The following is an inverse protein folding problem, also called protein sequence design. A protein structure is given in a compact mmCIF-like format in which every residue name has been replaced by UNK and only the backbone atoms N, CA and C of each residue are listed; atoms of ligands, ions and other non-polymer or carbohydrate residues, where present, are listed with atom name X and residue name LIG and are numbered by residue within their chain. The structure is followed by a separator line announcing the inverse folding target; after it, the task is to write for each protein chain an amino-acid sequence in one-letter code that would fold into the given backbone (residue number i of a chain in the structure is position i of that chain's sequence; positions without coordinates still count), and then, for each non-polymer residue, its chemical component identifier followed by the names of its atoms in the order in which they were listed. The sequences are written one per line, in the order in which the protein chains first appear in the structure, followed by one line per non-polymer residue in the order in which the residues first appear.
data_IF_408911335280
#
_entry.id   IF_408911335280
#
_cell.length_a   1.000
_cell.length_b   1.000
_cell.length_c   1.000
_cell.angle_alpha   90.00
_cell.angle_beta   90.00
_cell.angle_gamma   90.00
#
_symmetry.space_group_name_H-M   'P 1'
#
loop_
_entity.id
_entity.type
_entity.pdbx_description
1 polymer ?
#
# COMPACT_ATOMS: atom_id res chain seq x y z
N UNK A 1 -33.95 35.03 20.97
CA UNK A 1 -33.97 33.83 22.02
C UNK A 1 -33.66 32.30 21.15
N UNK A 2 -32.38 32.01 20.27
CA UNK A 2 -32.04 31.05 19.71
C UNK A 2 -31.37 29.61 20.67
N UNK A 3 -32.52 28.54 21.13
CA UNK A 3 -31.79 28.22 22.23
C UNK A 3 -31.66 27.00 21.30
N UNK A 4 -30.08 26.76 21.19
CA UNK A 4 -28.89 25.81 21.12
C UNK A 4 -29.35 24.80 21.57
N UNK A 5 -29.42 23.23 20.60
CA UNK A 5 -29.76 22.34 20.87
C UNK A 5 -28.35 21.11 21.63
N UNK A 6 -28.47 20.62 22.73
CA UNK A 6 -27.11 19.88 22.75
C UNK A 6 -26.56 18.74 21.41
N UNK A 7 -25.54 18.62 21.74
CA UNK A 7 -24.74 18.03 20.48
C UNK A 7 -24.54 16.27 21.69
N UNK A 8 -25.41 15.16 21.18
CA UNK A 8 -25.12 14.42 22.12
C UNK A 8 -23.61 13.53 21.56
N UNK A 9 -22.70 13.02 22.69
CA UNK A 9 -21.54 12.73 22.91
C UNK A 9 -21.75 10.93 21.94
N UNK A 10 -20.70 10.98 21.11
CA UNK A 10 -20.14 9.41 21.01
C UNK A 10 -20.59 8.59 22.54
N UNK A 11 -21.31 7.74 22.34
CA UNK A 11 -21.21 6.50 23.61
C UNK A 11 -19.65 5.32 23.22
N UNK A 12 -18.61 5.46 23.98
CA UNK A 12 -17.69 4.26 23.72
C UNK A 12 -18.54 2.71 23.78
N UNK A 13 -18.58 2.77 23.09
CA UNK A 13 -18.86 1.25 22.30
C UNK A 13 -17.36 0.11 22.21
N UNK A 14 -17.52 -0.76 23.02
CA UNK A 14 -16.42 -1.85 23.09
C UNK A 14 -15.87 -2.35 21.72
N UNK A 15 -14.51 -2.26 21.78
CA UNK A 15 -14.00 -3.03 20.83
C UNK A 15 -13.65 -4.67 21.06
N UNK A 16 -14.72 -5.46 20.90
CA UNK A 16 -14.67 -6.62 20.22
C UNK A 16 -13.45 -6.37 19.46
N UNK A 17 -12.52 -7.25 20.51
CA UNK A 17 -10.99 -7.85 19.76
C UNK A 17 -11.71 -9.68 19.45
N UNK A 18 -11.72 -9.80 18.17
CA UNK A 18 -11.81 -11.16 17.85
C UNK A 18 -10.83 -12.04 17.45
N UNK A 19 -10.34 -12.43 18.50
CA UNK A 19 -9.48 -13.69 18.82
C UNK A 19 -9.71 -14.88 17.75
N UNK A 20 -8.94 -14.51 16.05
CA UNK A 20 -8.69 -15.45 15.35
C UNK A 20 -7.90 -16.40 15.68
N UNK A 21 -8.06 -17.34 16.48
CA UNK A 21 -7.32 -18.45 16.74
C UNK A 21 -6.83 -18.77 15.81
N UNK A 22 -5.27 -19.10 15.68
CA UNK A 22 -4.65 -19.80 14.29
C UNK A 22 -4.64 -21.06 14.55
N UNK A 23 -5.57 -21.67 14.03
CA UNK A 23 -5.62 -23.74 13.78
C UNK A 23 -4.08 -23.94 12.84
N UNK A 24 -3.29 -24.30 13.56
CA UNK A 24 -2.11 -25.19 13.14
C UNK A 24 -2.46 -26.35 13.40
N UNK A 25 -3.04 -26.88 12.02
CA UNK A 25 -3.26 -28.41 12.06
C UNK A 25 -1.61 -28.52 11.49
N UNK A 26 -0.71 -29.92 12.04
CA UNK A 26 0.34 -30.36 11.47
C UNK A 26 0.04 -31.71 10.60
N UNK A 27 -0.37 -31.74 9.28
CA UNK A 27 0.05 -32.90 9.01
C UNK A 27 0.25 -32.54 7.15
N UNK A 28 1.24 -32.86 7.25
CA UNK A 28 1.69 -32.66 4.93
C UNK A 28 2.20 -33.86 5.16
N UNK A 29 1.94 -35.09 5.11
CA UNK A 29 2.46 -36.66 4.67
C UNK A 29 1.58 -36.68 3.44
N UNK A 30 3.07 -36.05 2.34
CA UNK A 30 3.27 -37.22 1.14
C UNK A 30 4.09 -36.71 -0.23
N UNK A 31 4.75 -36.56 -0.35
CA UNK A 31 5.70 -36.27 -1.52
C UNK A 31 5.30 -37.10 -3.01
N UNK A 32 4.48 -36.30 -3.84
CA UNK A 32 4.52 -36.79 -5.03
C UNK A 32 5.38 -36.43 -6.23
N UNK A 33 6.41 -36.95 -6.67
CA UNK A 33 6.96 -37.01 -7.89
C UNK A 33 5.86 -36.85 -8.88
N UNK A 34 6.34 -35.85 -9.80
CA UNK A 34 5.37 -35.83 -11.10
C UNK A 34 6.58 -35.42 -12.46
N UNK A 35 6.40 -35.98 -13.58
CA UNK A 35 7.21 -35.92 -14.40
C UNK A 35 7.35 -34.60 -15.48
N UNK A 36 8.79 -33.64 -15.68
CA UNK A 36 8.93 -32.75 -16.34
C UNK A 36 8.37 -33.00 -18.09
N UNK A 37 7.53 -32.23 -18.42
CA UNK A 37 7.19 -31.60 -19.85
C UNK A 37 7.21 -30.29 -19.92
N UNK A 38 8.21 -29.93 -20.88
CA UNK A 38 8.70 -28.22 -20.63
C UNK A 38 7.60 -27.95 -22.22
N UNK A 39 6.49 -27.02 -21.75
CA UNK A 39 6.10 -26.23 -22.65
C UNK A 39 6.57 -25.23 -23.31
N UNK A 40 6.68 -24.39 -24.93
CA UNK A 40 7.70 -23.99 -24.96
C UNK A 40 6.88 -22.53 -25.04
N UNK A 41 8.09 -21.53 -24.48
CA UNK A 41 8.33 -20.40 -23.43
C UNK A 41 7.76 -19.42 -24.85
N UNK A 42 6.58 -18.53 -24.93
CA UNK A 42 6.57 -17.45 -25.21
C UNK A 42 7.41 -16.24 -24.74
N UNK A 43 7.87 -15.63 -25.57
CA UNK A 43 8.56 -14.60 -24.96
C UNK A 43 7.94 -13.65 -24.13
N UNK A 44 7.35 -13.56 -23.08
CA UNK A 44 7.09 -12.35 -22.61
C UNK A 44 7.74 -12.53 -21.48
N UNK A 45 8.73 -11.76 -20.77
CA UNK A 45 9.79 -11.63 -19.69
C UNK A 45 9.01 -11.69 -18.54
N UNK A 46 8.06 -12.64 -18.02
CA UNK A 46 7.05 -12.66 -16.48
C UNK A 46 7.81 -13.15 -15.48
N UNK A 47 9.34 -12.21 -15.52
CA UNK A 47 9.81 -11.93 -14.39
C UNK A 47 9.39 -11.50 -12.63
N UNK A 48 8.27 -12.27 -13.11
CA UNK A 48 7.36 -12.78 -11.90
C UNK A 48 7.76 -13.94 -10.91
N UNK A 49 9.00 -13.72 -10.48
CA UNK A 49 9.37 -13.94 -8.97
C UNK A 49 7.85 -14.16 -8.25
N UNK A 50 7.63 -15.80 -7.45
CA UNK A 50 6.51 -16.26 -6.60
C UNK A 50 6.04 -14.78 -5.31
N UNK A 51 5.16 -14.16 -5.55
CA UNK A 51 4.24 -12.82 -5.06
C UNK A 51 5.23 -11.51 -5.51
N UNK A 52 4.56 -11.24 -7.43
CA UNK A 52 5.06 -10.38 -8.08
C UNK A 52 4.39 -9.15 -7.69
N UNK A 53 5.78 -8.16 -7.52
CA UNK A 53 5.55 -6.88 -6.68
C UNK A 53 6.13 -6.06 -7.61
N UNK A 54 4.77 -5.97 -8.71
CA UNK A 54 4.65 -4.66 -9.28
C UNK A 54 3.51 -4.52 -8.31
N UNK A 55 4.15 -3.86 -7.01
CA UNK A 55 3.33 -2.38 -6.39
C UNK A 55 2.23 -1.96 -6.84
N UNK A 56 0.76 -2.16 -6.79
CA UNK A 56 -0.22 -1.10 -7.76
C UNK A 56 -0.17 0.02 -7.12
N UNK A 57 0.56 0.46 -6.35
CA UNK A 57 1.01 2.04 -5.54
C UNK A 57 2.40 2.61 -5.57
N UNK A 58 3.25 1.59 -6.55
CA UNK A 58 4.41 2.14 -7.49
C UNK A 58 3.61 2.67 -8.82
N UNK A 59 2.73 1.50 -9.33
CA UNK A 59 2.30 1.74 -10.60
C UNK A 59 1.66 3.26 -10.61
N UNK A 60 0.48 3.24 -9.41
CA UNK A 60 -0.31 4.71 -9.47
C UNK A 60 1.12 5.66 -9.17
N UNK A 61 2.18 5.66 -8.65
CA UNK A 61 3.03 6.72 -8.43
C UNK A 61 3.78 7.22 -9.38
N UNK A 62 4.01 6.47 -10.27
CA UNK A 62 4.69 6.58 -11.53
C UNK A 62 3.88 7.35 -12.55
N UNK A 63 2.35 6.90 -12.75
CA UNK A 63 1.26 7.48 -13.41
C UNK A 63 1.35 8.87 -13.36
N UNK A 64 1.13 9.46 -11.98
CA UNK A 64 0.90 10.94 -11.65
C UNK A 64 2.84 11.52 -12.18
N UNK A 65 3.61 10.90 -12.44
CA UNK A 65 4.92 12.09 -12.41
C UNK A 65 5.18 12.26 -11.46
N UNK A 66 5.17 12.14 -10.26
CA UNK A 66 5.68 12.36 -9.12
C UNK A 66 6.25 11.33 -8.39
N UNK A 67 7.28 10.44 -9.07
CA UNK A 67 7.97 9.68 -8.76
C UNK A 67 9.35 9.66 -8.06
N UNK A 68 9.90 10.83 -8.43
CA UNK A 68 10.87 11.04 -8.07
C UNK A 68 10.85 11.93 -6.57
N UNK A 69 9.79 12.40 -6.23
CA UNK A 69 9.66 13.07 -4.88
C UNK A 69 9.28 11.87 -3.80
N UNK A 70 8.71 10.96 -4.65
CA UNK A 70 7.79 9.75 -3.76
C UNK A 70 9.47 9.08 -3.39
N UNK A 71 10.61 8.41 -4.63
CA UNK A 71 11.63 7.75 -4.11
C UNK A 71 12.70 9.07 -3.02
N UNK A 72 12.51 10.17 -3.24
CA UNK A 72 13.40 11.05 -2.26
C UNK A 72 12.57 11.00 -0.53
N UNK A 73 11.46 10.75 -0.72
CA UNK A 73 10.92 10.53 0.39
C UNK A 73 11.10 9.07 0.95
N UNK A 74 11.30 7.91 0.37
CA UNK A 74 11.48 6.83 0.69
C UNK A 74 12.95 6.40 0.63
N UNK A 75 13.87 7.33 0.45
CA UNK A 75 15.40 7.67 0.42
C UNK A 75 15.25 7.92 2.49
N UNK A 76 14.56 9.01 2.04
CA UNK A 76 15.29 9.81 3.84
C UNK A 76 14.34 8.83 4.69
N UNK A 77 13.32 7.84 4.13
CA UNK A 77 12.89 7.11 5.55
C UNK A 77 13.70 6.01 5.41
N UNK A 78 14.23 5.50 4.12
CA UNK A 78 15.45 4.41 4.49
C UNK A 78 16.21 4.87 5.48
N UNK A 79 17.09 6.13 5.23
CA UNK A 79 18.25 6.56 6.05
C UNK A 79 18.07 6.71 7.72
N UNK A 80 16.60 7.46 7.25
CA UNK A 80 16.25 8.06 8.93
C UNK A 80 15.62 7.08 10.08
N UNK A 81 14.88 6.01 9.38
CA UNK A 81 13.86 5.45 9.56
C UNK A 81 12.54 6.06 10.12
N UNK A 82 11.98 7.75 10.14
CA UNK A 82 11.62 8.51 10.64
C UNK A 82 10.98 9.37 10.37
N UNK A 83 9.62 9.05 9.45
CA UNK A 83 9.03 10.11 8.60
C UNK A 83 8.78 11.23 9.23
N UNK A 84 9.16 11.78 10.80
CA UNK A 84 8.56 13.04 11.00
C UNK A 84 10.37 13.75 10.74
N UNK A 85 11.54 13.24 10.49
CA UNK A 85 12.34 13.99 10.00
C UNK A 85 12.42 14.30 8.46
N UNK A 86 11.55 13.65 7.46
CA UNK A 86 11.22 14.20 6.60
C UNK A 86 10.58 14.87 5.77
N UNK A 87 9.85 15.82 6.73
CA UNK A 87 9.54 16.89 6.14
C UNK A 87 9.30 17.27 5.11
N UNK A 88 10.44 17.43 4.69
CA UNK A 88 11.02 18.38 3.21
C UNK A 88 10.53 18.02 2.16
N UNK A 89 10.66 16.54 2.08
CA UNK A 89 9.96 15.16 1.36
C UNK A 89 9.08 15.02 0.69
N UNK A 90 8.44 15.14 2.08
CA UNK A 90 6.88 14.83 2.29
C UNK A 90 6.07 16.24 2.16
N UNK A 91 6.45 17.23 1.69
CA UNK A 91 6.02 18.69 1.45
C UNK A 91 6.31 18.44 -0.09
N UNK A 92 7.53 18.56 -0.85
CA UNK A 92 7.48 18.11 -2.22
C UNK A 92 6.48 16.69 -2.83
N UNK A 93 6.37 15.82 -2.24
CA UNK A 93 5.43 14.70 -2.53
C UNK A 93 4.27 15.20 -2.76
N UNK A 94 3.87 16.05 -1.58
CA UNK A 94 2.27 16.62 -1.77
C UNK A 94 2.05 17.12 -2.36
N UNK A 95 2.90 18.26 -2.58
CA UNK A 95 2.64 19.64 -3.81
C UNK A 95 3.04 19.46 -5.24
N UNK A 96 3.45 18.32 -5.80
CA UNK A 96 3.70 17.49 -6.93
C UNK A 96 1.94 16.51 -6.89
N UNK A 97 1.48 15.78 -6.14
CA UNK A 97 0.40 15.59 -5.96
C UNK A 97 -0.87 16.18 -6.21
N UNK A 98 -0.91 17.06 -5.47
CA UNK A 98 -1.70 18.28 -5.62
C UNK A 98 -2.25 19.07 -7.35
N UNK A 99 -0.78 19.21 -7.97
CA UNK A 99 -0.72 19.53 -9.32
C UNK A 99 -1.05 18.77 -10.40
N UNK A 100 -0.85 17.12 -9.82
CA UNK A 100 -1.45 16.25 -10.75
C UNK A 100 -3.17 16.21 -10.11
N UNK A 101 -3.86 16.32 -9.16
CA UNK A 101 -5.17 16.21 -8.98
C UNK A 101 -6.00 17.59 -9.46
N UNK A 102 -4.65 18.60 -9.63
CA UNK A 102 -5.61 19.62 -10.51
C UNK A 102 -6.10 19.58 -12.10
N UNK A 103 -4.95 18.66 -12.32
CA UNK A 103 -4.62 18.79 -13.84
C UNK A 103 -5.36 17.44 -14.40
N UNK A 104 -5.53 16.40 -13.26
CA UNK A 104 -6.88 15.48 -13.69
C UNK A 104 -8.04 15.50 -12.84
N UNK A 105 -8.88 16.52 -12.93
CA UNK A 105 -9.81 17.04 -12.58
C UNK A 105 -11.19 16.48 -11.39
N UNK A 106 -10.43 15.56 -10.96
CA UNK A 106 -10.80 14.58 -9.43
C UNK A 106 -11.00 15.26 -8.17
N UNK A 107 -11.64 15.71 -7.82
CA UNK A 107 -11.75 16.37 -6.36
C UNK A 107 -13.67 15.90 -5.89
N UNK A 108 -13.37 14.69 -5.21
CA UNK A 108 -14.62 14.93 -4.12
C UNK A 108 -14.33 15.44 -2.80
#
# INVERSE_FOLDING_TARGET
MTKSRPVPLPSSGDVRHDDHQPLFSPAMSSPQTAPALADPIEDKPTLGLAGGDIDEYNDRIRRTGCFEENEALQLCFYDRKDWRACGAEMKRFRECWKKHEKANGQQE
#
